data_IF_767128564620
#
_entry.id   IF_767128564620
#
_cell.length_a   1.000
_cell.length_b   1.000
_cell.length_c   1.000
_cell.angle_alpha   90.00
_cell.angle_beta   90.00
_cell.angle_gamma   90.00
#
_symmetry.space_group_name_H-M   'P 1'
#
loop_
_entity.id
_entity.type
_entity.pdbx_description
1 polymer ?
#
# COMPACT_ATOMS: atom_id res chain seq x y z
N UNK A 1 12.68 12.44 42.23
CA UNK A 1 13.52 13.03 43.25
C UNK A 1 14.40 13.85 42.45
N UNK A 2 14.22 14.95 41.55
CA UNK A 2 14.05 16.26 42.38
C UNK A 2 15.83 16.25 42.19
N UNK A 3 16.19 17.02 41.04
CA UNK A 3 16.46 18.59 41.83
C UNK A 3 16.90 19.15 40.08
N UNK A 4 16.16 20.00 38.68
CA UNK A 4 15.73 21.44 39.28
C UNK A 4 17.24 21.83 39.98
N UNK A 5 17.76 22.90 38.85
CA UNK A 5 18.13 24.67 38.88
C UNK A 5 19.53 25.04 39.45
N UNK A 6 19.78 25.49 37.53
CA UNK A 6 20.48 25.87 36.84
C UNK A 6 20.13 26.96 36.06
N UNK A 7 19.14 27.60 36.26
CA UNK A 7 19.04 28.95 35.43
C UNK A 7 18.62 30.57 36.20
N UNK A 8 19.64 30.87 37.01
CA UNK A 8 19.38 32.32 37.49
C UNK A 8 20.70 32.75 37.84
N UNK A 9 21.17 33.57 36.52
CA UNK A 9 21.77 35.30 37.09
C UNK A 9 21.92 35.57 36.00
N UNK A 10 20.80 36.45 35.41
CA UNK A 10 21.17 37.78 34.83
C UNK A 10 20.03 38.19 34.44
N UNK A 11 19.04 38.36 35.35
CA UNK A 11 17.84 39.74 35.20
C UNK A 11 18.36 40.88 35.38
N UNK A 12 18.89 41.89 34.81
CA UNK A 12 18.50 43.58 35.11
C UNK A 12 19.53 43.98 35.56
N UNK A 13 19.55 45.41 34.84
CA UNK A 13 21.07 46.19 34.61
C UNK A 13 22.14 46.21 34.28
N UNK A 14 22.60 47.25 32.91
CA UNK A 14 23.58 47.56 32.19
C UNK A 14 23.48 47.87 30.45
N UNK A 15 22.82 48.67 30.57
CA UNK A 15 23.00 49.53 29.21
C UNK A 15 24.96 49.53 28.88
N UNK A 16 24.81 49.07 27.50
CA UNK A 16 26.21 49.56 27.39
C UNK A 16 25.64 50.32 25.96
N UNK A 17 26.03 51.71 26.38
CA UNK A 17 25.97 53.16 25.08
C UNK A 17 27.53 52.77 24.47
N UNK A 18 28.06 52.80 23.89
CA UNK A 18 29.21 52.99 23.19
C UNK A 18 28.51 53.37 21.32
N UNK A 19 28.61 54.45 21.06
CA UNK A 19 28.75 54.72 19.26
C UNK A 19 27.02 55.01 18.81
N UNK A 20 26.64 55.79 18.23
CA UNK A 20 25.20 55.70 17.83
C UNK A 20 25.05 54.69 16.73
N UNK A 21 24.86 53.44 17.42
CA UNK A 21 23.74 52.66 16.70
C UNK A 21 23.75 51.50 17.50
N UNK A 22 22.06 51.06 17.98
CA UNK A 22 21.88 49.78 18.80
C UNK A 22 21.42 48.74 17.91
N UNK A 23 21.90 48.12 17.52
CA UNK A 23 21.92 46.84 16.76
C UNK A 23 20.85 45.73 17.97
N UNK A 24 20.26 45.11 16.87
CA UNK A 24 19.60 44.11 17.27
C UNK A 24 19.93 42.45 17.34
N UNK A 25 19.99 41.77 18.25
CA UNK A 25 20.96 40.51 18.33
C UNK A 25 19.77 39.15 17.52
N UNK A 26 18.95 40.05 16.96
CA UNK A 26 18.09 39.36 16.15
C UNK A 26 18.07 39.44 14.37
N UNK A 27 18.98 40.77 14.39
CA UNK A 27 18.90 41.14 13.05
C UNK A 27 19.75 40.46 11.99
N UNK A 28 20.64 39.40 12.36
CA UNK A 28 21.82 38.77 11.54
C UNK A 28 21.29 37.42 10.35
N UNK A 29 19.94 36.92 11.04
CA UNK A 29 20.15 35.51 10.34
C UNK A 29 19.11 35.51 9.10
N UNK A 30 18.34 36.74 9.14
CA UNK A 30 17.57 36.78 7.51
C UNK A 30 18.00 37.05 6.44
N UNK A 31 19.58 37.90 6.30
CA UNK A 31 20.21 38.42 5.13
C UNK A 31 21.77 37.87 5.01
N UNK A 32 22.03 36.73 5.68
CA UNK A 32 23.14 35.73 5.58
C UNK A 32 23.66 35.15 4.19
N UNK A 33 24.10 35.37 3.54
CA UNK A 33 24.47 33.95 2.20
C UNK A 33 24.53 32.73 3.03
N UNK A 34 25.62 32.49 4.23
CA UNK A 34 24.97 31.37 4.65
C UNK A 34 23.12 30.69 5.05
N UNK A 35 22.31 31.53 5.10
CA UNK A 35 21.34 30.96 5.44
C UNK A 35 20.54 30.79 3.86
N UNK A 36 20.91 31.21 3.11
CA UNK A 36 19.94 31.07 1.67
C UNK A 36 20.66 29.48 1.06
N UNK A 37 22.46 29.57 1.47
CA UNK A 37 23.04 28.57 1.09
C UNK A 37 22.61 27.22 1.88
N UNK A 38 22.41 27.55 3.24
CA UNK A 38 21.67 26.21 3.72
C UNK A 38 20.22 26.16 3.66
N UNK A 39 19.09 26.85 2.86
CA UNK A 39 18.19 26.49 1.89
C UNK A 39 18.35 25.95 0.67
N UNK A 40 19.40 26.30 -0.06
CA UNK A 40 20.08 26.12 -1.45
C UNK A 40 20.24 24.45 -1.01
N UNK A 41 21.21 24.10 -0.02
CA UNK A 41 21.54 22.78 -0.09
C UNK A 41 20.67 21.69 0.26
N UNK A 42 19.65 22.27 1.35
CA UNK A 42 18.36 21.66 1.99
C UNK A 42 17.40 21.30 0.68
N UNK A 43 17.31 22.48 -0.53
CA UNK A 43 16.28 22.23 -1.84
C UNK A 43 17.51 21.37 -2.39
N UNK A 44 18.48 21.01 -2.58
CA UNK A 44 19.56 20.42 -3.38
C UNK A 44 19.63 18.67 -3.04
N UNK A 45 19.61 18.59 -1.53
CA UNK A 45 19.55 17.51 -0.40
C UNK A 45 18.38 16.99 -0.44
N UNK A 46 17.08 17.38 -0.94
CA UNK A 46 15.63 16.47 -1.16
C UNK A 46 15.98 15.62 -2.05
N UNK A 47 15.53 14.13 -1.44
CA UNK A 47 16.02 13.16 -2.10
C UNK A 47 14.87 13.17 -3.12
N UNK A 48 15.32 12.88 -4.40
CA UNK A 48 14.27 12.89 -5.54
C UNK A 48 13.55 10.97 -5.11
N UNK A 49 12.62 11.86 -4.39
CA UNK A 49 12.05 10.27 -3.98
C UNK A 49 11.72 9.82 -5.41
N UNK A 50 12.14 9.08 -6.13
CA UNK A 50 11.61 8.43 -7.79
C UNK A 50 11.17 7.74 -7.43
N UNK A 51 9.79 7.94 -7.83
CA UNK A 51 8.31 6.90 -7.56
C UNK A 51 8.11 7.07 -9.23
N UNK A 52 8.34 5.60 -9.39
CA UNK A 52 8.17 4.68 -10.61
C UNK A 52 6.97 4.20 -11.21
N UNK A 53 6.30 4.96 -11.86
CA UNK A 53 4.60 4.72 -12.55
C UNK A 53 4.86 3.72 -13.71
N UNK A 54 4.41 3.00 -13.74
CA UNK A 54 3.98 2.16 -15.33
C UNK A 54 2.31 1.75 -15.48
N UNK A 55 1.78 2.37 -16.27
CA UNK A 55 0.64 2.34 -17.02
C UNK A 55 0.10 1.22 -18.06
N UNK A 56 -0.98 0.56 -17.82
CA UNK A 56 -0.73 -1.10 -18.55
C UNK A 56 -2.58 -0.90 -18.87
N UNK A 57 -2.42 -0.87 -20.30
CA UNK A 57 -4.17 -1.23 -20.85
C UNK A 57 -4.28 -2.57 -20.58
N UNK A 58 -5.14 -2.92 -19.62
CA UNK A 58 -5.91 -4.37 -19.77
C UNK A 58 -6.72 -5.15 -20.01
N UNK A 59 -6.88 -6.27 -20.97
CA UNK A 59 -8.58 -6.41 -21.11
C UNK A 59 -9.05 -7.20 -20.05
N UNK A 60 -9.51 -6.54 -19.48
CA UNK A 60 -10.99 -7.56 -18.48
C UNK A 60 -11.36 -8.74 -19.76
N UNK A 61 -11.86 -10.17 -18.34
CA UNK A 61 -12.59 -10.96 -19.42
C UNK A 61 -14.02 -10.94 -20.23
N UNK A 62 -14.28 -10.00 -19.77
CA UNK A 62 -15.42 -9.10 -20.77
C UNK A 62 -15.09 -8.47 -22.28
N UNK A 63 -13.78 -8.54 -22.49
CA UNK A 63 -13.35 -8.01 -23.50
C UNK A 63 -13.09 -6.42 -23.51
N UNK A 64 -13.35 -6.03 -22.39
CA UNK A 64 -13.46 -4.61 -22.48
C UNK A 64 -12.15 -3.86 -21.41
N UNK A 65 -11.57 -3.15 -22.32
CA UNK A 65 -10.00 -2.28 -21.55
C UNK A 65 -10.06 -1.71 -20.63
N UNK A 66 -9.44 -1.69 -19.47
CA UNK A 66 -9.31 -0.88 -18.07
C UNK A 66 -8.29 -0.63 -18.34
N UNK A 67 -7.81 0.85 -17.92
CA UNK A 67 -6.05 1.19 -17.50
C UNK A 67 -5.52 0.85 -16.11
N UNK A 68 -5.04 0.01 -15.60
CA UNK A 68 -4.60 -0.27 -14.46
C UNK A 68 -3.02 0.68 -14.15
N UNK A 69 -2.39 1.26 -12.50
CA UNK A 69 -1.34 2.42 -12.94
C UNK A 69 -1.24 1.78 -11.86
N UNK A 70 0.37 0.80 -12.02
CA UNK A 70 1.25 0.52 -10.83
C UNK A 70 2.29 1.52 -10.01
N UNK A 71 2.31 2.07 -9.04
CA UNK A 71 3.39 3.19 -9.28
C UNK A 71 4.62 2.20 -7.51
N UNK A 72 5.52 2.19 -8.00
CA UNK A 72 6.31 1.60 -7.25
C UNK A 72 7.68 2.88 -6.22
N UNK A 73 7.07 2.91 -5.25
CA UNK A 73 8.29 3.58 -4.43
C UNK A 73 9.47 2.95 -3.43
N UNK A 74 10.79 2.86 -4.20
CA UNK A 74 11.56 2.06 -3.62
C UNK A 74 12.32 2.30 -2.39
N UNK A 75 12.04 4.52 -1.50
CA UNK A 75 12.33 4.65 -0.30
C UNK A 75 11.70 3.84 0.72
N UNK A 76 10.70 3.70 0.39
CA UNK A 76 9.60 3.10 1.56
C UNK A 76 9.19 1.50 1.40
N UNK A 77 9.85 1.18 0.25
CA UNK A 77 9.26 -0.62 -0.22
C UNK A 77 8.00 -0.79 -0.33
N UNK A 78 7.05 0.56 -1.05
CA UNK A 78 6.01 0.14 -1.64
C UNK A 78 5.99 -0.23 -2.79
N UNK A 79 4.75 -0.45 -3.26
CA UNK A 79 3.81 -1.34 -4.73
C UNK A 79 2.73 -0.72 -4.20
N UNK A 80 1.83 0.47 -5.49
CA UNK A 80 0.49 0.88 -5.28
C UNK A 80 -0.15 0.47 -6.68
N UNK A 81 -0.98 -0.54 -6.42
CA UNK A 81 -2.03 -0.61 -7.77
C UNK A 81 -3.52 0.13 -7.83
N UNK A 82 -3.64 0.66 -8.92
CA UNK A 82 -4.78 1.35 -8.78
C UNK A 82 -5.46 1.28 -10.17
N UNK A 83 -7.03 1.09 -10.45
CA UNK A 83 -7.60 1.32 -11.29
C UNK A 83 -9.32 1.21 -11.25
N UNK A 84 -9.30 1.63 -12.27
CA UNK A 84 -11.30 2.23 -11.90
C UNK A 84 -12.03 0.77 -12.98
N UNK A 85 -13.17 0.16 -12.24
CA UNK A 85 -13.69 -0.98 -12.71
C UNK A 85 -14.99 -0.30 -13.77
N UNK A 86 -15.49 -1.04 -14.81
CA UNK A 86 -16.27 -0.96 -15.72
C UNK A 86 -17.79 0.20 -15.01
N UNK A 87 -17.77 -0.48 -13.87
CA UNK A 87 -18.84 -0.02 -12.90
C UNK A 87 -18.86 1.10 -12.03
N UNK A 88 -17.43 1.75 -12.33
CA UNK A 88 -16.99 3.15 -11.83
C UNK A 88 -16.36 2.89 -10.62
N UNK A 89 -16.48 1.83 -10.00
CA UNK A 89 -15.87 1.53 -8.60
C UNK A 89 -14.04 1.48 -8.73
N UNK A 90 -13.65 2.48 -7.81
CA UNK A 90 -11.98 2.55 -7.84
C UNK A 90 -11.48 1.32 -6.54
N UNK A 91 -10.77 0.82 -7.11
CA UNK A 91 -9.66 0.25 -6.27
C UNK A 91 -8.67 0.35 -6.31
N UNK A 92 -7.97 0.61 -5.00
CA UNK A 92 -6.70 0.69 -4.63
C UNK A 92 -5.66 -0.06 -4.06
N UNK A 93 -4.90 -0.68 -4.54
CA UNK A 93 -4.37 -2.12 -3.76
C UNK A 93 -2.83 -1.38 -3.40
N UNK A 94 -2.53 -1.33 -1.75
CA UNK A 94 -1.24 -0.74 -1.44
C UNK A 94 -0.55 -2.14 -0.88
N UNK A 95 1.04 -2.33 -1.60
CA UNK A 95 1.89 -3.72 -0.87
C UNK A 95 2.93 -2.48 -0.03
N UNK A 96 3.01 -3.38 1.20
CA UNK A 96 4.20 -2.77 2.44
C UNK A 96 4.65 -3.77 2.61
N UNK A 97 5.94 -4.02 1.60
CA UNK A 97 7.10 -5.38 1.74
C UNK A 97 7.71 -5.20 3.23
N UNK A 98 7.92 -4.20 3.84
CA UNK A 98 8.66 -4.21 5.23
C UNK A 98 7.49 -5.02 6.28
N UNK A 99 6.35 -4.58 6.21
CA UNK A 99 5.75 -5.00 7.08
C UNK A 99 4.70 -6.07 7.19
N UNK A 100 4.81 -6.63 5.74
CA UNK A 100 4.00 -7.66 4.89
C UNK A 100 2.75 -7.36 4.70
N UNK A 101 2.43 -6.61 4.86
CA UNK A 101 0.74 -5.45 4.62
C UNK A 101 0.43 -5.25 3.04
N UNK A 102 -0.69 -6.19 2.81
CA UNK A 102 -1.56 -5.71 1.74
C UNK A 102 -2.89 -4.99 2.15
N UNK A 103 -3.14 -4.00 1.53
CA UNK A 103 -4.16 -3.03 2.01
C UNK A 103 -5.07 -2.67 0.60
N UNK A 104 -6.09 -3.25 0.57
CA UNK A 104 -6.84 -3.57 -0.53
C UNK A 104 -8.03 -2.01 -0.13
N UNK A 105 -8.48 -1.20 -0.64
CA UNK A 105 -8.94 0.12 -0.59
C UNK A 105 -10.06 -0.15 -1.96
N UNK A 106 -11.32 -0.17 -1.37
CA UNK A 106 -12.58 0.23 -2.71
C UNK A 106 -13.16 1.25 -2.46
N UNK A 107 -13.32 2.19 -3.34
CA UNK A 107 -14.43 3.30 -3.42
C UNK A 107 -15.59 2.40 -4.46
N UNK A 108 -16.43 2.49 -3.75
CA UNK A 108 -17.92 1.95 -4.47
C UNK A 108 -18.83 3.22 -4.79
N UNK A 109 -19.20 3.86 -5.96
CA UNK A 109 -20.29 4.72 -6.04
C UNK A 109 -21.66 4.19 -5.32
N UNK A 110 -22.32 4.72 -5.12
CA UNK A 110 -24.03 4.88 -4.34
C UNK A 110 -24.65 4.84 -5.99
N UNK A 111 -25.56 3.88 -5.99
CA UNK A 111 -26.17 3.78 -6.90
C UNK A 111 -27.68 4.31 -6.59
N UNK A 112 -28.03 5.44 -7.23
CA UNK A 112 -29.10 6.77 -6.91
C UNK A 112 -30.35 5.87 -7.84
N UNK A 113 -30.46 4.99 -8.50
CA UNK A 113 -31.88 4.11 -8.25
C UNK A 113 -32.03 3.49 -7.25
N UNK A 114 -31.41 3.02 -5.88
CA UNK A 114 -31.74 2.39 -4.77
C UNK A 114 -31.73 3.21 -3.74
N UNK A 115 -31.51 4.60 -4.23
CA UNK A 115 -31.76 5.83 -3.12
C UNK A 115 -30.23 6.23 -2.39
N UNK A 116 -29.04 5.38 -3.25
CA UNK A 116 -27.76 5.36 -2.52
C UNK A 116 -27.31 6.77 -3.36
N UNK A 117 -27.14 8.16 -2.76
CA UNK A 117 -26.45 9.49 -3.35
C UNK A 117 -25.26 9.18 -2.32
N UNK A 118 -24.42 8.83 -2.10
CA UNK A 118 -22.97 8.69 -1.13
C UNK A 118 -22.31 7.66 -1.81
N UNK A 119 -21.17 7.64 -2.14
CA UNK A 119 -19.88 6.71 -2.37
C UNK A 119 -19.72 6.11 -1.13
N UNK A 120 -18.98 4.24 -0.87
CA UNK A 120 -18.94 4.03 0.22
C UNK A 120 -17.78 3.47 -0.17
N UNK A 121 -16.47 4.25 0.97
CA UNK A 121 -15.24 3.41 1.18
C UNK A 121 -15.00 2.34 2.12
N UNK A 122 -14.14 1.25 1.41
CA UNK A 122 -14.02 0.12 2.44
C UNK A 122 -12.20 -0.71 2.06
N UNK A 123 -11.38 -0.62 3.18
CA UNK A 123 -10.52 -1.09 3.39
C UNK A 123 -10.07 -2.56 3.67
N UNK A 124 -9.16 -3.01 3.27
CA UNK A 124 -9.07 -4.35 3.68
C UNK A 124 -7.66 -5.15 3.65
N UNK A 125 -7.12 -4.70 5.23
CA UNK A 125 -5.71 -5.43 5.59
C UNK A 125 -5.25 -6.56 5.73
N UNK A 126 -4.58 -7.46 4.76
CA UNK A 126 -4.34 -8.58 4.55
C UNK A 126 -2.92 -8.78 4.99
N UNK A 127 -2.12 -10.00 5.44
CA UNK A 127 -0.92 -10.38 5.06
C UNK A 127 -0.57 -10.71 4.06
N UNK A 128 0.23 -10.68 2.74
CA UNK A 128 0.54 -10.43 1.75
C UNK A 128 1.79 -11.84 2.00
N UNK A 129 2.17 -12.57 0.82
CA UNK A 129 3.52 -13.41 0.80
C UNK A 129 4.64 -12.68 -0.30
N UNK A 130 5.71 -12.41 0.25
CA UNK A 130 6.70 -12.11 -0.93
C UNK A 130 6.59 -13.06 -2.18
N UNK A 131 6.45 -13.88 -2.27
CA UNK A 131 6.18 -14.23 -3.20
C UNK A 131 5.14 -14.24 -4.31
N UNK A 132 4.34 -13.48 -4.06
CA UNK A 132 3.37 -12.91 -4.51
C UNK A 132 3.28 -11.87 -5.71
N UNK A 133 4.86 -10.77 -5.21
CA UNK A 133 5.38 -10.00 -6.07
C UNK A 133 6.12 -9.81 -6.29
N UNK A 134 6.71 -9.35 -7.52
CA UNK A 134 8.16 -9.21 -7.20
C UNK A 134 8.39 -7.52 -6.66
N UNK A 135 9.40 -7.48 -6.55
CA UNK A 135 10.43 -6.17 -5.46
C UNK A 135 9.62 -5.04 -6.17
N UNK A 136 9.89 -4.16 -5.18
CA UNK A 136 9.98 -2.80 -5.20
C UNK A 136 10.94 -2.11 -6.61
N UNK A 137 12.11 -2.40 -5.89
CA UNK A 137 13.42 -2.65 -6.64
C UNK A 137 12.90 -2.83 -8.35
N UNK A 138 12.57 -4.12 -8.46
CA UNK A 138 11.86 -4.83 -9.63
C UNK A 138 11.01 -4.35 -10.61
N UNK A 139 9.99 -3.67 -9.57
CA UNK A 139 8.67 -2.83 -10.20
C UNK A 139 9.49 -1.86 -10.80
N UNK A 140 10.16 -1.07 -10.33
CA UNK A 140 10.48 0.08 -10.45
C UNK A 140 10.97 0.48 -11.83
N UNK A 141 12.52 -0.73 -12.07
CA UNK A 141 12.77 -1.05 -13.25
C UNK A 141 11.85 -1.03 -14.74
N UNK A 142 10.15 -1.61 -14.46
CA UNK A 142 10.09 -2.21 -15.38
C UNK A 142 9.72 -0.45 -15.99
N UNK A 143 9.48 -1.04 -17.68
CA UNK A 143 9.12 0.17 -19.16
C UNK A 143 8.46 -0.26 -19.98
N UNK A 144 7.57 0.47 -20.08
CA UNK A 144 6.84 -0.27 -21.35
C UNK A 144 7.30 -0.07 -22.70
N UNK A 145 7.78 -0.93 -23.80
CA UNK A 145 8.24 -0.67 -24.96
C UNK A 145 7.17 0.09 -25.75
N UNK A 146 5.67 -0.21 -25.82
CA UNK A 146 4.43 0.44 -26.38
C UNK A 146 3.60 0.62 -25.29
N UNK A 147 2.98 2.03 -25.19
CA UNK A 147 2.16 2.44 -24.34
C UNK A 147 0.93 1.93 -24.56
N UNK A 148 0.66 1.43 -26.08
CA UNK A 148 -0.61 1.42 -26.37
C UNK A 148 -0.89 -0.17 -26.68
N UNK A 149 -0.38 -1.32 -25.80
CA UNK A 149 -0.38 -2.48 -26.11
C UNK A 149 -1.02 -2.86 -25.13
N UNK A 150 -2.60 -3.53 -25.46
CA UNK A 150 -3.54 -4.30 -24.62
C UNK A 150 -2.43 -5.49 -24.19
N UNK A 151 -2.79 -5.82 -22.64
CA UNK A 151 -2.16 -6.77 -22.03
C UNK A 151 -3.35 -8.12 -21.44
N UNK A 152 -2.23 -8.96 -21.46
CA UNK A 152 -3.41 -9.77 -20.84
C UNK A 152 -1.89 -10.82 -20.15
N UNK A 153 -2.79 -11.63 -19.35
CA UNK A 153 -1.89 -12.08 -18.26
C UNK A 153 -1.47 -13.31 -18.67
N UNK A 154 -0.10 -13.77 -18.41
CA UNK A 154 0.03 -15.04 -18.75
C UNK A 154 -0.01 -16.48 -17.58
N UNK A 155 -0.79 -15.85 -16.53
CA UNK A 155 -1.18 -16.67 -15.63
C UNK A 155 -2.49 -16.56 -14.82
N UNK A 156 -3.27 -17.37 -15.14
CA UNK A 156 -4.62 -17.19 -13.85
C UNK A 156 -3.97 -17.90 -12.54
N UNK A 157 -4.10 -17.03 -11.44
CA UNK A 157 -3.93 -17.41 -10.06
C UNK A 157 -5.23 -18.09 -9.60
N UNK A 158 -6.21 -17.69 -9.81
CA UNK A 158 -7.73 -17.85 -10.11
C UNK A 158 -8.36 -16.93 -8.66
N UNK A 159 -8.90 -17.86 -8.19
CA UNK A 159 -9.79 -16.95 -6.67
C UNK A 159 -9.64 -17.36 -5.26
N UNK A 160 -9.12 -16.66 -4.68
CA UNK A 160 -8.75 -16.28 -3.17
C UNK A 160 -9.68 -15.74 -2.43
N UNK A 161 -10.12 -16.23 -0.80
CA UNK A 161 -11.46 -15.98 -0.70
C UNK A 161 -10.64 -15.29 0.99
N UNK A 162 -11.25 -14.45 1.58
CA UNK A 162 -11.06 -13.57 2.74
C UNK A 162 -11.84 -13.61 3.71
N UNK A 163 -12.29 -14.38 4.79
CA UNK A 163 -13.21 -14.36 5.65
C UNK A 163 -12.83 -13.44 6.53
N UNK A 164 -12.85 -12.01 7.09
CA UNK A 164 -12.75 -11.06 8.55
C UNK A 164 -13.46 -11.82 9.03
N UNK A 165 -12.49 -10.69 10.46
CA UNK A 165 -13.06 -11.54 11.54
C UNK A 165 -13.12 -10.19 12.53
N UNK A 166 -12.53 -8.68 12.19
CA UNK A 166 -12.76 -7.71 13.10
C UNK A 166 -12.58 -6.38 11.77
N UNK A 167 -12.78 -5.03 12.98
CA UNK A 167 -12.06 -4.25 12.45
C UNK A 167 -11.15 -3.34 12.70
N UNK A 168 -10.39 -2.43 12.13
CA UNK A 168 -9.08 -1.83 12.27
C UNK A 168 -9.42 -0.45 13.14
N UNK A 169 -9.00 -0.15 14.30
CA UNK A 169 -9.27 1.09 15.17
C UNK A 169 -8.25 1.79 14.11
N UNK A 170 -8.54 3.08 13.19
CA UNK A 170 -7.33 3.80 12.45
C UNK A 170 -5.90 4.72 13.27
N UNK A 171 -6.86 5.13 14.76
CA UNK A 171 -5.83 5.93 15.25
C UNK A 171 -4.99 5.28 16.35
N UNK A 172 -4.99 3.76 15.77
CA UNK A 172 -4.04 2.80 16.61
C UNK A 172 -3.11 1.93 16.24
N UNK A 173 -3.48 1.75 14.41
CA UNK A 173 -3.13 0.95 13.27
C UNK A 173 -1.63 1.13 13.19
N UNK A 174 -0.39 2.04 13.44
CA UNK A 174 0.50 2.05 13.53
C UNK A 174 1.68 0.11 13.35
N UNK A 175 1.03 -0.70 14.56
CA UNK A 175 1.56 -1.69 14.45
C UNK A 175 0.94 -2.41 13.67
N UNK A 176 0.63 -2.45 12.65
CA UNK A 176 0.23 -3.04 11.10
C UNK A 176 1.06 -2.49 10.31
N UNK A 177 0.65 -0.92 10.04
CA UNK A 177 1.36 -0.43 9.10
C UNK A 177 0.60 1.10 8.87
N UNK A 178 1.95 1.93 9.39
CA UNK A 178 1.86 3.68 8.91
C UNK A 178 0.56 4.05 7.74
N UNK A 179 0.44 3.10 7.17
CA UNK A 179 -0.07 3.67 5.67
C UNK A 179 -1.90 3.74 5.53
N UNK A 180 -2.33 2.96 6.53
CA UNK A 180 -3.64 2.45 7.20
C UNK A 180 -4.58 3.70 7.35
N UNK A 181 -4.10 4.91 8.07
CA UNK A 181 -4.47 6.06 8.38
C UNK A 181 -4.60 7.04 7.70
N UNK A 182 -3.38 7.19 6.23
CA UNK A 182 -3.62 7.78 5.00
C UNK A 182 -4.52 7.16 3.96
N UNK A 183 -4.32 6.35 4.00
CA UNK A 183 -5.03 5.57 2.62
C UNK A 183 -7.02 4.96 3.33
N UNK A 184 -7.23 4.47 4.57
CA UNK A 184 -8.68 4.36 4.85
C UNK A 184 -8.77 5.90 5.61
N UNK A 185 -8.27 6.80 5.73
CA UNK A 185 -8.91 7.84 6.08
C UNK A 185 -10.87 8.04 6.20
N UNK A 186 -10.80 8.21 4.90
CA UNK A 186 -12.81 7.34 4.70
C UNK A 186 -13.72 6.49 5.76
N UNK A 187 -12.81 5.03 5.42
CA UNK A 187 -13.20 3.96 6.23
C UNK A 187 -12.94 3.68 7.35
N UNK A 188 -13.31 4.57 8.11
CA UNK A 188 -12.56 4.60 9.41
C UNK A 188 -14.10 3.60 10.46
N UNK A 189 -15.17 3.44 9.98
CA UNK A 189 -16.02 1.85 10.39
C UNK A 189 -16.27 0.86 9.46
N UNK A 190 -14.98 1.05 8.12
CA UNK A 190 -15.18 0.16 7.38
C UNK A 190 -13.23 -0.34 6.67
N UNK A 191 -12.32 -0.14 7.56
CA UNK A 191 -11.60 -0.81 7.71
C UNK A 191 -11.93 -2.53 8.17
N UNK A 192 -11.10 -3.71 7.65
CA UNK A 192 -11.21 -4.90 8.13
C UNK A 192 -10.19 -5.49 8.07
N UNK A 193 -9.93 -6.28 9.02
CA UNK A 193 -8.68 -7.56 9.63
C UNK A 193 -9.19 -9.04 9.57
N UNK A 194 -8.12 -9.55 9.89
CA UNK A 194 -8.63 -11.04 9.79
C UNK A 194 -8.03 -11.27 11.32
N UNK A 195 -7.82 -12.58 12.20
CA UNK A 195 -7.00 -12.80 13.05
C UNK A 195 -6.02 -13.92 12.85
N UNK A 196 -6.05 -14.36 11.40
CA UNK A 196 -4.98 -15.33 11.25
C UNK A 196 -3.87 -14.42 10.71
N UNK A 197 -4.05 -13.33 10.18
CA UNK A 197 -2.90 -11.93 9.70
C UNK A 197 -2.63 -11.34 10.83
N UNK A 198 -3.33 -11.05 11.75
CA UNK A 198 -2.91 -10.55 13.00
C UNK A 198 -1.48 -11.69 13.69
N UNK A 199 -2.13 -13.19 13.86
CA UNK A 199 -1.11 -13.48 14.40
C UNK A 199 -0.40 -13.57 13.81
N UNK A 200 -0.10 -13.83 12.28
CA UNK A 200 0.98 -14.02 11.16
C UNK A 200 2.02 -12.52 11.38
N UNK A 201 1.72 -11.62 11.31
CA UNK A 201 2.39 -10.41 11.51
C UNK A 201 2.74 -10.19 12.99
N UNK A 202 1.96 -10.47 14.33
CA UNK A 202 2.92 -10.72 15.34
C UNK A 202 3.93 -11.58 15.43
N UNK A 203 3.96 -12.96 14.41
CA UNK A 203 5.63 -13.08 14.34
C UNK A 203 7.24 -12.58 13.50
N UNK A 204 6.27 -11.37 13.25
CA UNK A 204 7.32 -10.32 12.76
C UNK A 204 8.08 -9.78 13.65
N UNK A 205 9.94 -9.28 13.58
CA UNK A 205 10.88 -9.19 14.38
C UNK A 205 9.88 -7.58 15.13
N UNK A 206 9.94 -7.21 15.98
CA UNK A 206 9.54 -5.89 16.60
C UNK A 206 8.16 -5.67 16.16
N UNK A 207 7.09 -6.86 16.12
CA UNK A 207 5.62 -7.01 16.25
C UNK A 207 5.51 -7.42 17.91
N UNK A 208 3.97 -7.36 17.96
CA UNK A 208 3.68 -8.04 19.65
C UNK A 208 2.06 -8.52 19.12
N UNK A 209 1.76 -9.53 19.28
CA UNK A 209 0.20 -9.44 19.38
C UNK A 209 -0.75 -8.85 19.95
N UNK A 210 -0.27 -8.03 21.71
CA UNK A 210 -1.40 -7.46 22.09
C UNK A 210 -1.02 -5.95 21.40
N UNK A 211 -0.30 -5.83 20.59
CA UNK A 211 0.00 -4.07 20.10
C UNK A 211 -1.17 -4.50 19.05
N UNK A 212 -1.48 -5.48 18.13
CA UNK A 212 -1.97 -5.46 17.28
C UNK A 212 -3.80 -5.61 17.66
N UNK A 213 -3.63 -6.40 18.36
CA UNK A 213 -5.10 -6.55 19.57
C UNK A 213 -5.54 -5.01 19.94
N UNK A 214 -4.64 -4.92 20.29
CA UNK A 214 -5.07 -3.08 20.48
C UNK A 214 -5.53 -2.07 19.75
N UNK A 215 -5.19 -2.68 18.43
CA UNK A 215 -5.58 -1.71 17.52
C UNK A 215 -6.81 -2.48 16.67
N UNK A 216 -7.55 -3.45 16.87
CA UNK A 216 -8.49 -3.88 16.59
C UNK A 216 -10.01 -4.58 17.44
N UNK A 217 -10.65 -4.22 16.72
CA UNK A 217 -12.12 -4.71 17.60
C UNK A 217 -12.52 -6.08 16.68
N UNK A 218 -13.00 -6.80 17.22
CA UNK A 218 -13.60 -8.17 16.87
C UNK A 218 -14.89 -8.06 16.21
N UNK A 219 -15.70 -8.86 15.35
CA UNK A 219 -16.79 -9.04 14.78
C UNK A 219 -17.20 -9.71 16.40
N UNK A 220 -19.42 -9.51 15.84
CA UNK A 220 -20.17 -9.91 16.82
C UNK A 220 -19.54 -11.36 16.32
N UNK A 221 -19.98 -12.44 17.85
CA UNK A 221 -19.44 -13.54 17.03
C UNK A 221 -21.00 -14.49 16.77
N UNK A 222 -21.93 -13.61 16.57
CA UNK A 222 -23.24 -14.18 16.72
C UNK A 222 -24.18 -14.47 15.18
N UNK A 223 -23.32 -13.75 14.31
CA UNK A 223 -24.20 -13.18 12.49
C UNK A 223 -23.33 -14.59 11.86
N UNK A 224 -24.65 -15.39 11.16
CA UNK A 224 -23.51 -15.74 9.64
C UNK A 224 -24.97 -15.44 8.97
N UNK A 225 -26.09 -14.82 8.81
CA UNK A 225 -26.70 -14.27 7.75
C UNK A 225 -26.09 -13.82 6.84
N UNK A 226 -26.29 -13.33 5.31
CA UNK A 226 -25.94 -12.78 4.39
C UNK A 226 -26.67 -11.66 4.26
N UNK A 227 -26.49 -10.87 3.29
CA UNK A 227 -27.06 -9.45 3.23
C UNK A 227 -27.82 -10.06 2.22
N UNK A 228 -27.73 -10.73 1.24
CA UNK A 228 -28.73 -10.88 0.69
C UNK A 228 -30.18 -11.64 0.97
N UNK A 229 -29.93 -12.42 2.27
CA UNK A 229 -31.04 -13.21 2.53
C UNK A 229 -31.96 -12.28 3.59
N UNK A 230 -31.74 -11.15 4.16
CA UNK A 230 -31.87 -10.15 5.15
C UNK A 230 -32.85 -9.06 4.41
N UNK A 231 -33.62 -9.36 5.09
CA UNK A 231 -35.03 -8.08 4.15
C UNK A 231 -35.18 -6.94 4.95
N UNK A 232 -34.68 -6.47 6.04
CA UNK A 232 -34.31 -5.30 6.57
C UNK A 232 -33.25 -4.60 6.39
N UNK A 233 -33.03 -3.37 5.64
CA UNK A 233 -32.20 -2.52 5.55
C UNK A 233 -31.13 -1.87 7.01
N UNK A 234 -31.49 -1.97 8.11
CA UNK A 234 -30.91 -1.85 9.13
C UNK A 234 -30.16 -2.44 9.66
N UNK A 235 -30.57 -4.12 9.85
CA UNK A 235 -30.14 -4.73 10.27
C UNK A 235 -28.43 -5.44 9.99
N UNK A 236 -27.87 -5.45 10.68
CA UNK A 236 -26.27 -6.46 10.37
C UNK A 236 -26.63 -7.66 9.49
N UNK A 237 -25.32 -7.56 8.58
CA UNK A 237 -25.52 -8.84 7.63
C UNK A 237 -23.81 -9.13 7.23
N UNK A 238 -23.59 -10.28 6.72
CA UNK A 238 -22.19 -10.76 6.26
C UNK A 238 -22.52 -10.37 4.92
N UNK A 239 -21.56 -9.22 4.31
CA UNK A 239 -21.41 -9.23 3.03
C UNK A 239 -20.46 -9.28 2.34
N UNK A 240 -20.38 -9.94 1.06
CA UNK A 240 -19.51 -10.29 0.08
C UNK A 240 -18.69 -9.12 -0.82
N UNK A 241 -17.80 -8.93 -1.02
CA UNK A 241 -17.23 -8.07 -2.21
C UNK A 241 -16.07 -9.03 -3.22
N UNK A 242 -16.62 -9.36 -4.38
CA UNK A 242 -15.21 -9.66 -5.16
C UNK A 242 -14.52 -8.34 -6.24
N UNK A 243 -13.43 -8.74 -6.07
CA UNK A 243 -12.34 -7.92 -7.24
C UNK A 243 -11.72 -8.50 -7.64
N UNK A 244 -10.95 -8.23 -8.85
CA UNK A 244 -10.10 -9.33 -9.79
C UNK A 244 -8.88 -7.93 -10.40
N UNK A 245 -7.51 -8.42 -9.70
CA UNK A 245 -5.98 -7.60 -10.91
C UNK A 245 -6.19 -8.29 -12.22
N UNK A 246 -6.96 -7.45 -13.18
CA UNK A 246 -6.47 -8.01 -14.34
C UNK A 246 -5.08 -8.54 -14.89
N UNK A 247 -4.16 -7.81 -14.77
CA UNK A 247 -2.84 -7.27 -15.34
C UNK A 247 -1.72 -7.41 -13.57
N UNK A 248 -0.72 -8.09 -13.48
CA UNK A 248 0.11 -7.86 -12.28
C UNK A 248 1.59 -8.55 -12.51
N UNK A 249 2.83 -7.78 -12.25
CA UNK A 249 4.03 -8.55 -12.24
C UNK A 249 4.26 -9.45 -10.87
N UNK A 250 4.01 -10.61 -11.06
CA UNK A 250 4.00 -12.08 -10.49
C UNK A 250 5.29 -12.52 -9.99
N UNK A 251 6.20 -12.21 -11.16
CA UNK A 251 7.34 -12.58 -10.70
C UNK A 251 8.86 -12.55 -11.53
N UNK A 252 9.76 -12.94 -11.71
CA UNK A 252 10.88 -12.60 -12.57
C UNK A 252 10.99 -13.82 -13.62
N UNK A 253 11.46 -13.30 -15.14
CA UNK A 253 11.59 -14.63 -15.81
C UNK A 253 13.54 -14.60 -16.05
N UNK A 254 13.69 -15.46 -15.93
CA UNK A 254 15.22 -15.83 -16.02
C UNK A 254 15.53 -16.78 -17.89
N UNK A 255 16.44 -16.20 -18.14
CA UNK A 255 16.97 -16.96 -19.65
C UNK A 255 18.38 -17.55 -19.43
N UNK A 256 18.85 -18.37 -20.44
CA UNK A 256 19.98 -19.31 -19.73
C UNK A 256 20.26 -17.80 -20.93
N UNK A 257 21.77 -18.30 -20.30
CA UNK A 257 22.73 -17.58 -21.43
C UNK A 257 23.35 -18.44 -22.51
N UNK A 258 23.68 -18.43 -23.66
CA UNK A 258 24.43 -19.36 -24.51
C UNK A 258 25.52 -19.03 -23.86
N UNK A 259 26.38 -20.10 -24.06
CA UNK A 259 27.85 -20.75 -23.53
C UNK A 259 28.51 -20.12 -24.26
N UNK A 260 29.23 -19.07 -24.51
CA UNK A 260 30.17 -18.90 -25.72
C UNK A 260 31.06 -19.94 -25.78
N UNK A 261 31.19 -20.78 -26.44
CA UNK A 261 32.32 -21.79 -27.31
C UNK A 261 32.20 -23.42 -26.66
N UNK A 262 31.72 -24.31 -27.37
CA UNK A 262 32.88 -25.25 -27.48
C UNK A 262 32.57 -26.40 -28.91
N UNK A 263 33.06 -25.50 -30.23
CA UNK A 263 33.74 -26.22 -31.02
C UNK A 263 35.32 -26.34 -30.70
N UNK A 264 34.90 -27.68 -29.66
CA UNK A 264 36.18 -28.51 -29.92
C UNK A 264 35.80 -29.95 -28.90
N UNK A 265 35.87 -30.97 -29.48
CA UNK A 265 36.16 -32.29 -28.86
C UNK A 265 37.03 -32.45 -27.43
N UNK A 266 35.73 -33.05 -26.60
CA UNK A 266 36.24 -33.71 -25.59
C UNK A 266 36.82 -33.64 -24.27
N UNK A 267 36.05 -34.01 -23.00
CA UNK A 267 36.35 -34.59 -21.90
C UNK A 267 35.86 -33.50 -20.51
N UNK A 268 35.49 -33.86 -19.48
CA UNK A 268 35.28 -33.82 -18.29
C UNK A 268 34.30 -32.51 -18.05
N UNK A 269 32.47 -33.36 -17.83
CA UNK A 269 31.89 -32.62 -17.18
C UNK A 269 32.74 -32.50 -15.39
N UNK A 270 32.75 -30.66 -15.53
CA UNK A 270 32.95 -29.87 -14.27
C UNK A 270 31.98 -28.83 -14.74
N UNK A 271 31.04 -29.05 -13.10
CA UNK A 271 30.02 -28.03 -13.03
C UNK A 271 30.14 -26.47 -13.33
N UNK A 272 29.86 -26.47 -14.90
CA UNK A 272 29.92 -24.98 -15.43
C UNK A 272 28.18 -24.32 -14.99
N UNK A 273 28.58 -23.42 -13.82
CA UNK A 273 27.45 -22.31 -13.93
C UNK A 273 26.98 -21.83 -14.89
N UNK A 274 25.58 -22.19 -15.09
CA UNK A 274 24.57 -21.93 -16.07
C UNK A 274 24.78 -20.10 -16.04
N UNK A 275 25.19 -19.48 -16.39
CA UNK A 275 24.94 -18.09 -15.74
C UNK A 275 22.88 -17.75 -16.28
N UNK A 276 22.55 -17.79 -15.53
CA UNK A 276 20.76 -17.31 -15.79
C UNK A 276 20.86 -16.33 -15.55
N UNK A 277 20.36 -15.46 -16.53
CA UNK A 277 20.25 -13.51 -16.42
C UNK A 277 18.92 -13.43 -16.28
N UNK A 278 18.44 -12.09 -15.59
CA UNK A 278 17.25 -11.80 -15.37
C UNK A 278 16.80 -11.32 -17.03
N UNK A 279 15.52 -11.81 -18.06
CA UNK A 279 15.19 -11.22 -19.08
C UNK A 279 13.45 -10.81 -19.22
N UNK A 280 12.92 -11.11 -18.09
CA UNK A 280 11.69 -10.34 -18.32
C UNK A 280 10.40 -10.51 -17.02
N UNK A 281 9.46 -10.43 -16.81
CA UNK A 281 8.79 -10.62 -15.50
C UNK A 281 7.51 -11.84 -16.05
N UNK A 282 7.32 -12.25 -15.17
CA UNK A 282 6.09 -13.38 -15.47
C UNK A 282 4.76 -12.74 -14.89
N UNK A 283 3.41 -12.13 -15.50
CA UNK A 283 2.71 -11.71 -15.21
C UNK A 283 1.32 -12.46 -15.06
N UNK A 284 0.40 -12.13 -14.03
CA UNK A 284 -0.28 -12.99 -13.39
C UNK A 284 -1.89 -12.25 -13.15
N UNK A 285 -3.13 -12.94 -13.18
CA UNK A 285 -3.85 -12.31 -12.95
C UNK A 285 -5.09 -12.74 -11.25
N UNK A 286 -5.47 -11.87 -10.76
CA UNK A 286 -5.48 -12.91 -9.43
C UNK A 286 -7.52 -12.05 -9.11
N UNK A 287 -8.44 -12.72 -8.59
CA UNK A 287 -9.41 -12.73 -7.93
C UNK A 287 -9.42 -12.86 -6.09
N UNK A 288 -9.94 -11.35 -5.93
CA UNK A 288 -9.64 -11.50 -3.93
C UNK A 288 -11.18 -11.78 -3.74
N UNK A 289 -12.28 -12.39 -2.81
CA UNK A 289 -13.28 -12.18 -2.60
C UNK A 289 -13.33 -11.93 -0.72
N UNK A 290 -13.65 -11.51 -0.47
CA UNK A 290 -13.95 -10.94 0.91
C UNK A 290 -15.56 -11.14 2.02
N UNK A 291 -15.13 -11.55 2.48
CA UNK A 291 -16.62 -11.81 3.36
C UNK A 291 -16.37 -10.79 4.62
N UNK A 292 -17.00 -10.38 4.59
CA UNK A 292 -16.92 -9.02 6.08
C UNK A 292 -18.54 -8.85 6.69
N UNK A 293 -18.74 -8.40 7.98
CA UNK A 293 -19.66 -8.06 8.91
C UNK A 293 -19.72 -6.94 8.07
N UNK A 294 -21.31 -5.98 8.01
CA UNK A 294 -21.87 -4.87 7.77
C UNK A 294 -22.72 -4.72 8.88
N UNK A 295 -22.75 -3.34 9.26
CA UNK A 295 -23.56 -3.15 10.80
C UNK A 295 -25.33 -2.79 9.97
N UNK A 296 -25.34 -2.38 8.98
CA UNK A 296 -26.53 -2.39 8.29
C UNK A 296 -26.82 -3.39 6.89
N UNK A 297 -27.42 -4.09 6.16
CA UNK A 297 -27.61 -4.04 4.88
C UNK A 297 -27.35 -3.13 4.25
N UNK A 298 -27.93 -1.91 4.07
CA UNK A 298 -27.58 -0.45 3.44
C UNK A 298 -26.04 0.04 2.99
N UNK A 299 -25.13 -0.64 3.64
CA UNK A 299 -23.74 -0.62 3.31
C UNK A 299 -22.99 -2.11 2.68
N UNK A 300 -24.39 -2.80 2.29
CA UNK A 300 -23.79 -3.67 1.46
C UNK A 300 -24.73 -3.77 -0.07
N UNK A 301 -25.15 -2.81 -0.61
CA UNK A 301 -26.25 -3.55 -1.63
C UNK A 301 -26.00 -3.95 -3.12
N UNK A 302 -24.90 -4.10 -3.03
CA UNK A 302 -24.01 -4.70 -4.31
C UNK A 302 -24.19 -6.35 -3.91
N UNK A 303 -24.28 -6.92 -3.08
CA UNK A 303 -24.18 -8.40 -2.27
C UNK A 303 -25.73 -8.82 -2.86
N UNK A 304 -25.96 -9.36 -4.10
CA UNK A 304 -27.28 -9.94 -3.85
C UNK A 304 -26.93 -11.45 -4.71
#
# INVERSE_FOLDING_TARGET
MAHRSVLNLCRITGRRRCGRRAVSCYHFFRHSRGFFWFILCNLLLTPNNSDAQLLINVQNQGGEVIQESITSNIGEDLITLEFQKTDGTLITQLIDFRNEVQILKALVLGEEERGQSQYQVMCFATKFNKGDFISSDAMAKLRQKNPHTIRTPEEDKGRETYTMSGWVQLNRSLPITRHLQTLCAEATDATYVRDVDLKAWAELPGSSISSLEAATEKFPDALSTRCNEVSSLWAPCLCTLETCIGWYPCGLKYCKGKSLGSDTSGAQAQQQQQTNYRCGIKTCRKCTQFTYYVRQKQQCLWDE
#
